data_IF_703094366496
#
_entry.id   IF_703094366496
#
_cell.length_a   1.000
_cell.length_b   1.000
_cell.length_c   1.000
_cell.angle_alpha   90.00
_cell.angle_beta   90.00
_cell.angle_gamma   90.00
#
_symmetry.space_group_name_H-M   'P 1'
#
loop_
_entity.id
_entity.type
_entity.pdbx_description
1 polymer ?
#
# COMPACT_ATOMS: atom_id res chain seq x y z
N UNK A 1 -12.31 -10.85 -19.43
CA UNK A 1 -12.48 -9.68 -18.64
C UNK A 1 -12.68 -9.79 -17.38
N UNK A 2 -13.05 -10.69 -16.48
CA UNK A 2 -12.47 -11.17 -14.97
C UNK A 2 -11.20 -11.45 -14.50
N UNK A 3 -10.71 -12.55 -15.60
CA UNK A 3 -8.94 -12.72 -15.19
C UNK A 3 -8.23 -11.64 -15.43
N UNK A 4 -8.22 -11.02 -16.29
CA UNK A 4 -7.56 -9.18 -16.24
C UNK A 4 -7.67 -8.70 -15.08
N UNK A 5 -9.18 -8.67 -14.22
CA UNK A 5 -8.95 -7.54 -13.29
C UNK A 5 -8.81 -8.28 -12.19
N UNK A 6 -9.11 -9.54 -11.81
CA UNK A 6 -8.05 -10.45 -10.76
C UNK A 6 -6.96 -10.13 -10.46
N UNK A 7 -6.45 -10.20 -11.73
CA UNK A 7 -4.50 -9.67 -11.75
C UNK A 7 -4.28 -8.52 -11.79
N UNK A 8 -4.82 -7.14 -12.45
CA UNK A 8 -4.58 -6.24 -11.67
C UNK A 8 -5.28 -6.09 -10.24
N UNK A 9 -5.94 -6.26 -9.84
CA UNK A 9 -6.39 -6.38 -8.58
C UNK A 9 -5.01 -6.85 -7.77
N UNK A 10 -4.68 -8.16 -8.24
CA UNK A 10 -3.68 -8.89 -7.45
C UNK A 10 -1.85 -8.00 -7.42
N UNK A 11 -1.87 -7.52 -8.10
CA UNK A 11 -0.46 -6.94 -8.46
C UNK A 11 -0.66 -5.68 -7.80
N UNK A 12 -1.86 -4.87 -7.84
CA UNK A 12 -1.86 -3.54 -7.25
C UNK A 12 -1.83 -3.52 -5.65
N UNK A 13 -2.33 -5.27 -5.26
CA UNK A 13 -2.48 -5.54 -3.55
C UNK A 13 -1.13 -5.79 -2.98
N UNK A 14 -0.37 -6.49 -3.70
CA UNK A 14 1.44 -7.08 -3.74
C UNK A 14 1.86 -6.06 -3.32
N UNK A 15 1.76 -5.18 -4.27
CA UNK A 15 3.07 -3.56 -3.93
C UNK A 15 1.90 -2.48 -2.75
N UNK A 16 0.75 -2.53 -2.62
CA UNK A 16 0.17 -1.68 -1.96
C UNK A 16 -0.40 -1.76 -0.59
N UNK A 17 -0.29 -3.38 -0.45
CA UNK A 17 -0.22 -4.01 1.51
C UNK A 17 1.16 -3.51 1.73
N UNK A 18 2.57 -3.63 0.93
CA UNK A 18 3.88 -3.66 2.03
C UNK A 18 4.42 -2.29 2.27
N UNK A 19 3.99 -1.64 1.08
CA UNK A 19 4.11 0.12 1.30
C UNK A 19 2.97 0.70 2.35
N UNK A 20 1.65 0.63 1.79
CA UNK A 20 1.11 1.01 3.23
C UNK A 20 1.30 1.12 4.55
N UNK A 21 1.36 -0.20 4.96
CA UNK A 21 1.60 -1.25 6.33
C UNK A 21 2.83 -0.13 6.73
N UNK A 22 3.90 -0.05 5.94
CA UNK A 22 5.32 0.26 6.49
C UNK A 22 5.04 1.73 6.67
N UNK A 23 4.33 2.68 5.54
CA UNK A 23 4.34 3.93 5.64
C UNK A 23 3.50 4.22 7.04
N UNK A 24 2.56 3.38 7.22
CA UNK A 24 1.81 3.55 8.37
C UNK A 24 2.44 3.24 9.88
N UNK A 25 3.09 2.15 9.95
CA UNK A 25 4.50 2.17 11.02
C UNK A 25 5.48 3.04 11.22
N UNK A 26 6.11 3.52 9.94
CA UNK A 26 6.68 4.64 9.75
C UNK A 26 6.26 5.92 10.49
N UNK A 27 5.19 6.13 10.17
CA UNK A 27 4.35 7.44 10.64
C UNK A 27 4.03 7.46 12.15
N UNK A 28 3.45 6.51 12.71
CA UNK A 28 2.58 6.25 14.21
C UNK A 28 4.22 6.05 14.93
N UNK A 29 5.06 5.38 14.74
CA UNK A 29 6.56 4.91 15.71
C UNK A 29 7.30 5.92 15.95
N UNK A 30 7.92 5.83 14.38
CA UNK A 30 8.87 6.24 14.18
C UNK A 30 9.00 7.70 13.32
N UNK A 31 8.41 8.49 13.61
CA UNK A 31 8.01 9.69 12.69
C UNK A 31 7.91 10.77 13.96
N UNK A 32 8.58 11.68 13.84
CA UNK A 32 8.75 12.40 14.54
C UNK A 32 6.80 13.65 14.79
N UNK A 33 6.36 14.66 15.95
CA UNK A 33 5.08 14.83 16.00
C UNK A 33 4.44 15.47 15.13
N UNK A 34 5.92 16.69 14.56
CA UNK A 34 5.32 17.39 12.81
C UNK A 34 5.41 16.89 11.77
N UNK A 35 5.88 15.71 11.66
CA UNK A 35 6.28 15.51 10.43
C UNK A 35 5.04 13.80 10.17
N UNK A 36 4.64 14.04 11.49
CA UNK A 36 3.38 12.76 11.23
C UNK A 36 2.46 13.65 11.32
N UNK A 37 2.03 14.98 11.56
CA UNK A 37 1.03 15.49 11.40
C UNK A 37 1.18 16.05 9.87
N UNK A 38 1.90 16.42 9.16
CA UNK A 38 1.76 16.80 8.08
C UNK A 38 2.00 15.50 6.68
N UNK A 39 2.88 14.38 7.44
CA UNK A 39 2.21 13.11 6.31
C UNK A 39 0.85 12.64 6.53
N UNK A 40 -0.09 12.94 7.36
CA UNK A 40 -1.31 12.65 8.09
C UNK A 40 -1.68 13.27 6.95
N UNK A 41 -1.75 14.67 7.24
CA UNK A 41 -2.92 15.64 6.39
C UNK A 41 -2.41 15.14 4.82
N UNK A 42 -1.31 15.10 4.11
CA UNK A 42 -1.11 14.97 3.14
C UNK A 42 -1.63 13.38 2.54
N UNK A 43 -1.72 12.71 3.38
CA UNK A 43 -2.27 11.26 2.69
C UNK A 43 -4.10 11.36 3.17
N UNK A 44 -4.43 12.19 4.07
CA UNK A 44 -5.94 12.15 4.07
C UNK A 44 -6.13 13.29 3.03
N UNK A 45 -5.50 14.13 2.54
CA UNK A 45 -5.95 14.64 1.27
C UNK A 45 -5.38 14.05 -0.42
N UNK A 46 -4.84 13.11 -0.30
CA UNK A 46 -4.60 12.36 -0.84
C UNK A 46 -5.83 10.83 -1.46
N UNK A 47 -6.32 10.91 -0.12
CA UNK A 47 -7.24 10.03 0.06
C UNK A 47 -8.93 10.95 -0.41
N UNK A 48 -8.64 11.88 0.01
CA UNK A 48 -10.03 12.97 -0.43
C UNK A 48 -9.86 13.19 -2.04
N UNK A 49 -9.30 13.03 -3.10
CA UNK A 49 -8.69 13.51 -4.58
C UNK A 49 -9.87 12.70 -5.28
N UNK A 50 -10.67 13.02 -5.93
CA UNK A 50 -11.40 11.74 -6.91
C UNK A 50 -10.95 11.22 -7.64
N UNK A 51 -11.62 10.12 -7.93
CA UNK A 51 -10.56 8.89 -8.15
C UNK A 51 -10.44 9.36 -9.54
N UNK A 52 -11.43 10.11 -10.35
CA UNK A 52 -11.06 10.47 -12.24
C UNK A 52 -9.66 10.73 -12.45
N UNK A 53 -9.49 11.74 -10.97
CA UNK A 53 -8.18 12.77 -11.35
C UNK A 53 -6.49 11.83 -11.18
N UNK A 54 -7.37 11.06 -10.12
CA UNK A 54 -5.97 10.29 -9.64
C UNK A 54 -5.56 8.83 -11.22
N UNK A 55 -6.84 8.19 -11.86
CA UNK A 55 -7.05 7.77 -12.70
C UNK A 55 -6.30 8.75 -14.35
N UNK A 56 -6.32 9.63 -14.08
CA UNK A 56 -5.90 10.47 -15.72
C UNK A 56 -4.29 10.81 -15.22
N UNK A 57 -4.10 11.15 -14.09
CA UNK A 57 -2.68 11.61 -13.84
C UNK A 57 -1.67 10.59 -13.64
N UNK A 58 -2.32 9.21 -12.73
CA UNK A 58 -1.64 7.69 -12.76
C UNK A 58 -1.51 7.44 -14.12
N UNK A 59 -2.22 7.30 -15.12
CA UNK A 59 -2.10 6.84 -16.39
C UNK A 59 -0.49 7.82 -17.00
N UNK A 60 -0.76 9.03 -16.97
CA UNK A 60 0.15 10.18 -17.30
C UNK A 60 1.74 9.99 -16.97
N UNK A 61 1.66 9.20 -15.80
CA UNK A 61 2.95 9.24 -15.14
C UNK A 61 3.67 7.88 -14.83
N UNK A 62 2.71 7.17 -14.74
CA UNK A 62 3.14 5.72 -14.97
C UNK A 62 3.00 4.97 -16.41
N UNK A 63 3.09 5.74 -17.53
CA UNK A 63 3.22 5.76 -18.58
C UNK A 63 4.60 5.52 -19.30
N UNK A 64 5.19 6.24 -19.04
CA UNK A 64 6.85 6.56 -19.19
C UNK A 64 7.27 5.97 -18.36
N UNK A 65 6.94 5.15 -16.82
CA UNK A 65 7.73 4.42 -15.77
C UNK A 65 7.27 2.97 -16.58
N UNK A 66 5.93 3.22 -17.12
CA UNK A 66 5.27 1.43 -17.34
C UNK A 66 6.08 0.82 -18.39
N UNK A 67 5.93 1.97 -19.45
CA UNK A 67 7.07 1.39 -20.78
C UNK A 67 8.39 0.52 -20.46
N UNK A 68 8.77 1.53 -19.60
CA UNK A 68 10.31 1.38 -19.40
C UNK A 68 10.99 -0.28 -18.41
N UNK A 69 9.37 -0.41 -17.67
CA UNK A 69 9.49 -1.58 -16.61
C UNK A 69 8.95 -2.58 -17.41
N UNK A 70 7.41 -2.70 -18.20
CA UNK A 70 7.03 -3.39 -19.25
C UNK A 70 7.79 -3.94 -20.60
N UNK A 71 8.74 -3.70 -20.86
CA UNK A 71 9.57 -4.01 -21.61
C UNK A 71 10.57 -4.67 -21.04
N UNK A 72 10.95 -4.20 -20.34
CA UNK A 72 12.17 -5.07 -19.36
C UNK A 72 11.35 -6.72 -18.54
N UNK A 73 10.20 -6.23 -18.06
CA UNK A 73 9.20 -7.27 -17.67
C UNK A 73 9.24 -8.56 -18.92
N UNK A 74 8.62 -7.81 -19.77
CA UNK A 74 8.39 -8.78 -21.33
C UNK A 74 9.57 -9.54 -22.04
N UNK A 75 10.44 -8.53 -21.53
CA UNK A 75 12.47 -9.56 -22.01
C UNK A 75 12.69 -10.36 -21.39
N UNK A 76 12.56 -10.15 -19.98
CA UNK A 76 12.56 -11.45 -18.68
C UNK A 76 11.66 -12.73 -19.27
N UNK A 77 10.55 -12.12 -19.11
CA UNK A 77 9.29 -13.15 -18.52
C UNK A 77 8.23 -13.09 -19.82
N UNK A 78 8.86 -13.46 -21.28
CA UNK A 78 8.06 -13.44 -22.27
C UNK A 78 7.69 -15.14 -22.37
N UNK A 79 7.83 -15.98 -21.78
CA UNK A 79 7.27 -17.43 -21.52
C UNK A 79 5.72 -17.17 -20.53
N UNK A 80 5.26 -16.22 -20.00
CA UNK A 80 4.77 -16.37 -19.65
C UNK A 80 3.13 -15.60 -20.25
N UNK A 81 2.05 -16.61 -20.93
CA UNK A 81 0.78 -15.40 -21.56
C UNK A 81 0.21 -14.75 -20.68
N UNK A 82 0.40 -14.58 -19.69
CA UNK A 82 -0.55 -13.28 -18.95
C UNK A 82 0.25 -11.72 -19.21
N UNK A 83 1.43 -12.09 -19.25
CA UNK A 83 2.54 -10.92 -19.75
C UNK A 83 2.82 -10.65 -21.12
N UNK A 84 2.33 -11.28 -22.07
CA UNK A 84 2.14 -11.07 -23.53
C UNK A 84 1.85 -9.94 -23.93
N UNK A 85 2.47 -8.61 -23.97
CA UNK A 85 1.94 -7.11 -24.40
C UNK A 85 2.10 -7.53 -26.31
N UNK A 86 0.72 -7.36 -26.82
CA UNK A 86 1.21 -7.23 -28.09
C UNK A 86 1.35 -5.89 -28.65
N UNK A 87 1.99 -5.45 -29.37
CA UNK A 87 3.25 -4.75 -29.41
C UNK A 87 2.04 -2.70 -29.82
N UNK A 88 1.03 -2.90 -29.59
CA UNK A 88 0.82 -1.25 -29.90
C UNK A 88 0.14 -0.76 -28.76
N UNK A 89 -0.49 -1.32 -27.30
CA UNK A 89 -1.10 -0.52 -26.22
C UNK A 89 -0.53 -0.85 -25.28
N UNK A 90 0.78 -0.08 -25.04
CA UNK A 90 1.82 -0.43 -24.30
C UNK A 90 1.22 0.12 -23.18
N UNK A 91 0.31 1.47 -22.88
CA UNK A 91 -0.60 1.88 -21.97
C UNK A 91 -1.65 1.24 -21.14
N UNK A 92 -1.90 0.31 -21.85
CA UNK A 92 -2.57 -0.90 -21.76
C UNK A 92 -2.73 -2.14 -20.58
N UNK A 93 -1.14 -2.34 -20.34
CA UNK A 93 -0.09 -3.69 -19.32
C UNK A 93 -1.28 -3.92 -17.94
N UNK A 94 -1.41 -4.94 -17.70
CA UNK A 94 -2.15 -5.57 -16.15
C UNK A 94 -1.13 -4.36 -15.46
N UNK A 95 0.28 -4.63 -15.67
CA UNK A 95 1.18 -4.20 -14.61
C UNK A 95 1.04 -2.79 -14.61
N UNK A 96 0.90 -1.99 -15.63
CA UNK A 96 0.77 -0.21 -15.81
C UNK A 96 -0.92 -0.09 -14.86
N UNK A 97 -1.73 -0.73 -15.24
CA UNK A 97 -3.17 -0.54 -14.65
C UNK A 97 -3.04 -1.05 -12.96
N UNK A 98 -1.82 -1.95 -12.84
CA UNK A 98 -1.94 -2.32 -11.40
C UNK A 98 -1.36 -1.76 -10.77
N UNK A 99 -0.39 -0.98 -10.94
CA UNK A 99 0.65 0.50 -10.51
C UNK A 99 -0.28 2.20 -9.97
N UNK A 100 -0.66 2.05 -11.02
CA UNK A 100 -2.35 3.19 -11.18
C UNK A 100 -2.92 2.62 -9.67
N UNK A 101 -3.88 1.72 -9.60
CA UNK A 101 -4.75 1.17 -9.16
C UNK A 101 -3.75 1.26 -7.68
N UNK A 102 -2.78 0.61 -7.41
CA UNK A 102 -1.64 0.52 -6.37
C UNK A 102 -1.51 1.75 -5.38
N UNK A 103 -1.12 2.93 -6.47
CA UNK A 103 -1.13 4.54 -5.99
C UNK A 103 -2.33 4.90 -6.10
N UNK A 104 -3.40 4.64 -6.07
CA UNK A 104 -4.58 4.67 -5.31
C UNK A 104 -4.84 4.52 -4.36
N UNK A 105 -5.18 2.89 -3.89
CA UNK A 105 -5.38 2.62 -2.74
C UNK A 105 -4.16 2.63 -1.40
N UNK A 106 -2.71 3.10 -1.90
CA UNK A 106 -1.57 3.06 -1.06
C UNK A 106 -2.25 3.92 0.20
N UNK A 107 -2.36 5.36 -0.13
CA UNK A 107 -3.14 6.38 0.58
C UNK A 107 -4.14 6.18 1.63
N UNK A 108 -5.17 5.61 1.17
CA UNK A 108 -6.43 4.98 1.93
C UNK A 108 -5.80 3.96 2.98
N UNK A 109 -5.39 2.61 2.56
CA UNK A 109 -4.50 1.71 3.56
C UNK A 109 -3.86 2.46 4.49
N UNK A 110 -2.57 3.05 3.93
CA UNK A 110 -2.03 3.65 5.14
C UNK A 110 -2.80 4.82 5.85
N UNK A 111 -3.57 5.33 5.71
CA UNK A 111 -4.35 6.19 6.81
C UNK A 111 -5.14 5.30 7.70
N UNK A 112 -5.57 4.08 7.12
CA UNK A 112 -6.42 3.68 7.96
C UNK A 112 -5.83 2.85 8.62
N UNK A 113 -4.76 1.78 7.97
CA UNK A 113 -3.79 1.10 9.12
C UNK A 113 -2.77 2.21 9.98
N UNK A 114 -2.59 3.09 10.11
CA UNK A 114 -2.45 4.21 11.18
C UNK A 114 -2.96 4.60 12.28
N UNK A 115 -4.33 5.00 12.15
CA UNK A 115 -5.54 4.81 12.29
C UNK A 115 -5.70 3.43 13.84
N UNK A 116 -5.48 2.43 13.21
CA UNK A 116 -5.57 0.76 14.11
C UNK A 116 -4.43 0.88 14.65
N UNK A 117 -3.26 1.17 13.73
CA UNK A 117 -1.99 0.69 15.16
C UNK A 117 -2.00 1.59 16.61
N UNK A 118 -2.67 3.62 15.89
CA UNK A 118 -2.42 4.14 17.08
C UNK A 118 -3.70 3.87 18.25
N UNK A 119 -4.54 2.68 18.07
CA UNK A 119 -4.97 2.56 19.05
C UNK A 119 -4.40 1.36 19.82
N UNK A 120 -3.15 0.79 19.68
CA UNK A 120 -2.79 -0.12 20.26
C UNK A 120 -2.39 0.30 21.47
N UNK A 121 -2.67 -0.33 22.74
CA UNK A 121 -2.55 0.07 24.11
C UNK A 121 -1.04 0.21 24.45
N UNK A 122 -1.02 1.40 24.79
CA UNK A 122 0.65 1.55 24.94
C UNK A 122 0.66 1.14 26.48
N UNK A 123 -0.03 0.64 27.44
CA UNK A 123 1.01 -0.28 28.53
C UNK A 123 1.42 -1.42 27.66
N UNK A 124 1.23 -2.19 26.43
CA UNK A 124 2.03 -3.06 26.19
C UNK A 124 3.09 -2.94 25.33
N UNK A 125 3.37 -1.93 25.26
CA UNK A 125 4.59 -1.02 24.11
C UNK A 125 5.41 -0.75 25.32
N UNK A 126 4.64 0.21 26.29
CA UNK A 126 5.90 0.46 27.73
C UNK A 126 6.49 -1.13 28.20
N UNK A 127 5.50 -2.10 28.34
CA UNK A 127 6.02 -2.94 28.63
C UNK A 127 7.11 -3.59 28.31
N UNK A 128 6.82 -3.81 26.63
CA UNK A 128 7.92 -4.54 25.92
C UNK A 128 9.06 -3.73 26.18
N UNK A 129 9.29 -2.28 26.12
CA UNK A 129 10.16 -1.23 26.38
C UNK A 129 11.10 -1.72 28.01
N UNK A 130 10.44 -2.06 28.78
CA UNK A 130 10.57 -2.42 30.09
C UNK A 130 10.77 -3.78 29.97
N UNK A 131 10.67 -4.86 29.72
CA UNK A 131 11.58 -6.13 29.31
C UNK A 131 12.87 -5.89 28.35
N UNK A 132 13.35 -4.83 27.87
CA UNK A 132 13.98 -4.52 27.19
C UNK A 132 13.95 -4.79 25.39
N UNK A 133 12.93 -4.83 25.33
CA UNK A 133 12.41 -4.30 23.96
C UNK A 133 12.55 -3.52 23.45
N UNK A 134 13.67 -3.67 21.91
CA UNK A 134 13.84 -2.61 21.20
C UNK A 134 12.46 -2.30 20.18
N UNK A 135 12.41 -0.98 19.91
CA UNK A 135 11.15 -0.42 19.11
C UNK A 135 10.59 -1.47 17.59
N UNK A 136 11.50 -2.13 17.37
CA UNK A 136 11.29 -3.19 16.53
C UNK A 136 10.55 -4.35 17.14
N UNK A 137 10.96 -4.57 17.85
CA UNK A 137 10.38 -5.61 19.21
C UNK A 137 9.42 -5.64 19.58
N UNK A 138 8.87 -4.15 19.67
CA UNK A 138 7.13 -4.05 20.04
C UNK A 138 6.28 -3.59 19.05
N UNK A 139 7.40 -3.21 17.83
CA UNK A 139 6.06 -3.34 17.10
C UNK A 139 6.21 -4.98 16.27
N UNK A 140 7.06 -5.63 15.91
CA UNK A 140 6.64 -7.13 15.83
C UNK A 140 6.12 -8.12 16.89
N UNK A 141 5.70 -7.96 18.07
CA UNK A 141 5.47 -8.73 19.44
C UNK A 141 3.81 -8.22 19.42
N UNK A 142 3.71 -6.79 19.31
CA UNK A 142 2.29 -6.11 19.85
C UNK A 142 1.61 -5.72 18.85
N UNK A 143 2.15 -4.15 18.05
CA UNK A 143 1.85 -3.53 16.92
C UNK A 143 0.72 -4.54 15.66
N UNK A 144 1.75 -5.34 15.08
CA UNK A 144 1.43 -6.25 14.08
C UNK A 144 0.47 -7.25 14.40
N UNK A 145 0.27 -7.86 15.30
CA UNK A 145 -0.58 -8.90 15.98
C UNK A 145 -2.12 -8.11 15.91
N UNK A 146 -1.42 -7.02 16.91
CA UNK A 146 -2.92 -5.93 17.34
C UNK A 146 -3.15 -5.57 15.87
N UNK A 147 -2.86 -5.13 15.14
CA UNK A 147 -3.53 -4.59 13.77
C UNK A 147 -4.28 -5.98 12.96
N UNK A 148 -4.01 -7.01 12.90
CA UNK A 148 -4.18 -8.34 12.56
C UNK A 148 -5.50 -8.16 12.83
N UNK A 149 -5.83 -8.63 14.50
CA UNK A 149 -7.03 -8.52 15.51
C UNK A 149 -7.87 -7.52 15.24
N UNK A 150 -7.57 -6.16 14.77
CA UNK A 150 -7.88 -5.12 14.32
C UNK A 150 -9.28 -5.45 13.15
N UNK A 151 -8.52 -6.31 12.21
CA UNK A 151 -9.53 -6.59 10.62
C UNK A 151 -9.95 -7.72 11.10
N UNK A 152 -10.04 -8.68 12.51
CA UNK A 152 -10.90 -9.66 13.07
C UNK A 152 -11.97 -9.11 13.03
N UNK A 153 -11.61 -8.35 14.08
CA UNK A 153 -12.41 -7.57 14.90
C UNK A 153 -13.61 -6.55 13.92
N UNK A 154 -13.71 -6.00 13.24
CA UNK A 154 -14.09 -5.67 11.88
C UNK A 154 -14.80 -5.92 11.24
N UNK A 155 -14.44 -7.52 10.93
CA UNK A 155 -14.90 -8.54 10.46
C UNK A 155 -16.19 -9.06 11.47
N UNK A 156 -15.89 -8.87 12.47
CA UNK A 156 -17.05 -9.59 13.52
C UNK A 156 -18.25 -8.42 13.52
N UNK A 157 -18.25 -7.71 13.57
CA UNK A 157 -19.07 -6.33 13.83
C UNK A 157 -20.04 -6.31 12.66
N UNK A 158 -19.76 -6.51 11.61
CA UNK A 158 -20.61 -6.77 10.16
C UNK A 158 -21.41 -7.77 10.04
#
# INVERSE_FOLDING_TARGET
>A
MLTGTILVAFIALLIAMPLAIGGALYIEFYAAKGVRKVLTTLLDLAAAIPSLIFGLWGVAIFTEFGERWSTLLNSRLGWVPFIKVQNELFGRSPFVAGCVLASLIVPIITSVSREVFSRTPRDLIDTCYALGGSRWGAIRTVVLPFGKSGVIGWLQLQ
#
